data_IF_692411429733
#
_entry.id   IF_692411429733
#
_cell.length_a   1.000
_cell.length_b   1.000
_cell.length_c   1.000
_cell.angle_alpha   90.00
_cell.angle_beta   90.00
_cell.angle_gamma   90.00
#
_symmetry.space_group_name_H-M   'P 1'
#
loop_
_entity.id
_entity.type
_entity.pdbx_description
1 polymer ?
#
# COMPACT_ATOMS: atom_id res chain seq x y z
N UNK A 1 69.01 16.81 -3.96
CA UNK A 1 67.33 17.44 -3.84
C UNK A 1 65.92 17.08 -4.07
N UNK A 2 65.44 16.29 -3.58
CA UNK A 2 63.63 15.54 -3.88
C UNK A 2 63.13 16.87 -3.76
N UNK A 3 61.97 17.26 -4.85
CA UNK A 3 60.74 18.13 -4.45
C UNK A 3 59.45 17.27 -4.27
N UNK A 4 58.92 17.75 -3.40
CA UNK A 4 57.70 17.39 -3.37
C UNK A 4 56.57 17.51 -4.16
N UNK A 5 55.30 16.99 -3.99
CA UNK A 5 54.50 17.02 -4.52
C UNK A 5 53.46 15.98 -4.00
N UNK A 6 52.41 15.84 -4.27
CA UNK A 6 51.01 16.50 -3.41
C UNK A 6 50.94 15.78 -2.19
N UNK A 7 50.08 16.00 -1.34
CA UNK A 7 48.86 15.33 -0.62
C UNK A 7 47.94 16.08 -1.29
N UNK A 8 47.27 14.33 -1.74
CA UNK A 8 45.71 14.33 -2.47
C UNK A 8 45.20 14.17 -0.84
N UNK A 9 44.24 14.80 -0.41
CA UNK A 9 43.32 15.20 0.58
C UNK A 9 41.74 14.41 -0.24
N UNK A 10 41.46 13.43 0.76
CA UNK A 10 40.30 12.92 0.03
C UNK A 10 38.82 13.82 0.45
N UNK A 11 38.43 14.44 -1.12
CA UNK A 11 37.18 15.07 -0.31
C UNK A 11 36.29 14.28 0.14
N UNK A 12 35.25 15.06 1.45
CA UNK A 12 34.27 14.91 2.15
C UNK A 12 33.41 14.12 0.80
N UNK A 13 32.97 12.57 0.66
CA UNK A 13 31.70 11.94 0.58
C UNK A 13 31.12 12.96 1.14
N UNK A 14 29.62 13.80 0.61
CA UNK A 14 28.65 14.18 1.29
C UNK A 14 27.85 13.17 1.84
N UNK A 15 27.76 12.49 3.30
CA UNK A 15 27.39 11.64 3.12
C UNK A 15 25.62 11.61 3.02
N UNK A 16 25.13 10.94 1.83
CA UNK A 16 23.72 11.66 1.25
C UNK A 16 22.88 11.13 2.79
N UNK A 17 21.83 12.00 3.01
CA UNK A 17 21.24 11.53 4.79
C UNK A 17 20.89 10.78 4.54
N UNK A 18 20.28 9.77 4.87
CA UNK A 18 19.66 8.51 4.63
C UNK A 18 17.82 8.97 4.25
N UNK A 19 17.35 9.70 4.49
CA UNK A 19 15.51 10.42 4.23
C UNK A 19 16.19 10.67 2.80
N UNK A 20 17.01 11.48 2.26
CA UNK A 20 17.43 12.16 1.09
C UNK A 20 17.43 10.85 0.20
N UNK A 21 18.09 9.45 0.67
CA UNK A 21 18.59 8.67 -0.21
C UNK A 21 16.91 7.87 -0.62
N UNK A 22 16.53 7.92 0.39
CA UNK A 22 15.02 6.46 0.27
C UNK A 22 14.02 7.74 -0.33
N UNK A 23 13.51 9.46 -0.42
CA UNK A 23 13.27 9.99 -1.14
C UNK A 23 13.65 10.19 -2.98
N UNK A 24 15.02 10.32 -3.08
CA UNK A 24 14.97 9.92 -3.98
C UNK A 24 14.56 8.34 -4.92
N UNK A 25 14.50 7.31 -3.85
CA UNK A 25 13.99 6.16 -4.30
C UNK A 25 12.65 6.15 -4.39
N UNK A 26 11.85 7.12 -3.71
CA UNK A 26 10.19 6.70 -3.44
C UNK A 26 9.94 8.12 -4.96
N UNK A 27 10.66 8.71 -5.54
CA UNK A 27 10.12 10.21 -6.34
C UNK A 27 10.50 9.33 -8.16
N UNK A 28 11.38 7.98 -8.09
CA UNK A 28 11.74 7.60 -9.13
C UNK A 28 10.22 7.16 -9.74
N UNK A 29 10.21 6.97 -11.34
CA UNK A 29 9.10 6.43 -11.88
C UNK A 29 9.62 5.92 -13.11
N UNK A 30 9.18 4.58 -13.57
CA UNK A 30 8.12 3.95 -12.73
C UNK A 30 9.07 3.96 -11.34
N UNK A 31 8.00 3.15 -10.37
CA UNK A 31 8.57 2.58 -8.87
C UNK A 31 9.45 1.50 -9.41
N UNK A 32 10.70 1.27 -8.89
CA UNK A 32 11.15 -0.24 -8.80
C UNK A 32 11.53 -0.94 -7.63
N UNK A 33 10.97 -2.38 -7.82
CA UNK A 33 10.91 -3.19 -7.07
C UNK A 33 12.08 -2.86 -5.69
N UNK A 34 13.69 -3.27 -6.97
CA UNK A 34 15.02 -3.07 -6.09
C UNK A 34 14.85 -1.78 -5.28
N UNK A 35 14.57 -0.16 -5.75
CA UNK A 35 14.52 0.66 -4.73
C UNK A 35 13.64 0.56 -3.82
N UNK A 36 12.24 -0.11 -3.93
CA UNK A 36 11.31 -0.60 -2.69
C UNK A 36 12.14 -1.43 -1.59
N UNK A 37 13.05 -2.22 -2.08
CA UNK A 37 13.86 -3.17 -0.92
C UNK A 37 14.46 -2.36 -0.51
N UNK A 38 15.36 -1.84 -1.06
CA UNK A 38 16.15 -0.72 -0.12
C UNK A 38 15.41 0.36 0.34
N UNK A 39 14.88 1.02 0.28
CA UNK A 39 13.80 1.57 0.95
C UNK A 39 13.41 1.22 2.21
N UNK A 40 12.67 -0.43 1.94
CA UNK A 40 12.02 -0.88 3.27
C UNK A 40 13.48 -1.21 4.10
N UNK A 41 14.12 -1.70 3.67
CA UNK A 41 15.68 -1.93 4.59
C UNK A 41 16.13 -0.80 5.30
N UNK A 42 16.17 0.24 4.06
CA UNK A 42 16.98 1.32 5.15
C UNK A 42 16.34 2.16 6.32
N UNK A 43 14.26 1.84 5.98
CA UNK A 43 13.59 2.15 7.04
C UNK A 43 13.62 1.15 8.37
N UNK A 44 13.87 -0.36 8.04
CA UNK A 44 14.28 -1.08 8.89
C UNK A 44 15.74 -1.18 9.59
N UNK A 45 16.49 -0.92 9.32
CA UNK A 45 18.17 -0.48 9.49
C UNK A 45 17.86 0.79 10.69
N UNK A 46 16.78 1.75 10.69
CA UNK A 46 16.90 3.27 11.45
C UNK A 46 16.01 2.85 12.93
N UNK A 47 17.14 3.41 13.87
CA UNK A 47 16.70 3.63 14.83
C UNK A 47 15.41 4.31 15.12
N UNK A 48 14.59 4.42 16.66
CA UNK A 48 13.44 5.31 16.59
C UNK A 48 13.87 6.77 16.39
N UNK A 49 14.99 7.09 16.50
CA UNK A 49 15.20 8.48 16.30
C UNK A 49 15.29 9.00 14.84
N UNK A 50 16.18 8.42 14.27
CA UNK A 50 15.94 8.31 13.19
C UNK A 50 14.94 8.45 12.14
N UNK A 51 13.54 7.38 12.95
CA UNK A 51 12.43 7.27 12.27
C UNK A 51 11.79 8.63 12.37
N UNK A 52 12.14 9.05 13.69
CA UNK A 52 11.47 10.58 13.95
C UNK A 52 11.69 11.53 12.63
N UNK A 53 13.24 11.01 12.12
CA UNK A 53 13.73 12.37 10.98
C UNK A 53 13.32 12.24 9.94
N UNK A 54 12.82 10.67 9.32
CA UNK A 54 12.03 10.38 8.25
C UNK A 54 10.71 11.05 8.17
N UNK A 55 10.16 10.66 9.31
CA UNK A 55 8.88 11.51 9.35
C UNK A 55 8.97 13.07 9.14
N UNK A 56 9.65 13.63 9.82
CA UNK A 56 10.00 15.53 9.65
C UNK A 56 10.32 15.73 8.40
N UNK A 57 10.58 14.78 7.72
CA UNK A 57 11.15 14.73 6.42
C UNK A 57 9.69 14.00 5.03
N UNK A 58 9.24 13.76 6.10
CA UNK A 58 8.63 13.82 4.93
C UNK A 58 7.84 12.63 4.35
N UNK A 59 8.90 11.63 4.71
CA UNK A 59 8.98 10.31 3.97
C UNK A 59 7.75 9.64 4.06
N UNK A 60 7.04 9.66 5.07
CA UNK A 60 6.08 8.55 5.60
C UNK A 60 4.45 9.60 4.68
N UNK A 61 4.45 10.51 4.58
CA UNK A 61 3.90 11.55 3.77
C UNK A 61 3.63 11.12 1.92
N UNK A 62 5.10 10.83 1.38
CA UNK A 62 4.89 10.63 0.28
C UNK A 62 4.63 9.13 0.14
N UNK A 63 5.07 8.03 0.88
CA UNK A 63 4.66 6.69 1.29
C UNK A 63 3.26 6.32 1.17
N UNK A 64 2.32 7.67 2.01
CA UNK A 64 0.65 7.25 2.22
C UNK A 64 0.46 7.96 1.17
N UNK A 65 0.76 9.00 0.15
CA UNK A 65 0.02 9.29 -0.50
C UNK A 65 0.19 8.97 -2.07
N UNK A 66 1.42 7.94 -2.46
CA UNK A 66 2.05 7.01 -3.29
C UNK A 66 0.90 5.60 -2.88
N UNK A 67 0.70 4.95 -1.94
CA UNK A 67 -0.85 4.44 -1.24
C UNK A 67 -1.65 4.58 -2.28
N UNK A 68 -2.04 6.12 -2.16
CA UNK A 68 -3.66 6.61 -2.38
C UNK A 68 -3.57 6.95 -4.12
N UNK A 69 -2.66 7.54 -4.31
CA UNK A 69 -2.78 7.21 -5.89
C UNK A 69 -2.54 5.86 -6.41
N UNK A 70 -1.75 4.89 -6.05
CA UNK A 70 -1.87 3.59 -6.70
C UNK A 70 -3.46 2.61 -6.17
N UNK A 71 -3.82 3.34 -5.05
CA UNK A 71 -5.53 2.77 -4.58
C UNK A 71 -6.56 3.44 -5.29
N UNK A 72 -6.49 4.61 -6.09
CA UNK A 72 -7.34 5.37 -6.44
C UNK A 72 -7.94 4.58 -8.06
N UNK A 73 -6.95 4.14 -8.44
CA UNK A 73 -7.25 3.38 -9.60
C UNK A 73 -8.06 2.43 -9.18
N UNK A 74 -8.12 1.37 -8.57
CA UNK A 74 -8.63 0.02 -8.01
C UNK A 74 -9.98 0.59 -8.08
N UNK A 75 -10.67 1.42 -7.41
CA UNK A 75 -11.94 1.84 -7.33
C UNK A 75 -12.71 2.19 -8.43
N UNK A 76 -11.84 2.46 -9.56
CA UNK A 76 -12.99 2.81 -10.50
C UNK A 76 -13.64 1.52 -11.13
N UNK A 77 -13.35 0.29 -11.06
CA UNK A 77 -13.63 -0.75 -11.82
C UNK A 77 -14.79 -1.40 -10.77
N UNK A 78 -15.32 -0.68 -9.69
CA UNK A 78 -17.06 -0.97 -9.49
C UNK A 78 -17.56 -0.17 -9.53
N UNK A 79 -17.30 0.84 -9.86
CA UNK A 79 -18.52 2.37 -9.89
C UNK A 79 -18.92 2.43 -11.56
N UNK A 80 -17.76 2.12 -12.37
CA UNK A 80 -18.31 1.91 -13.94
C UNK A 80 -19.23 0.62 -14.11
N UNK A 81 -19.62 -0.21 -13.32
CA UNK A 81 -20.15 -1.41 -13.41
C UNK A 81 -21.82 -1.29 -13.21
N UNK A 82 -21.81 -0.17 -12.15
CA UNK A 82 -22.79 0.20 -11.59
C UNK A 82 -23.34 1.15 -12.42
N UNK A 83 -23.08 2.50 -12.79
CA UNK A 83 -22.95 3.21 -13.75
C UNK A 83 -23.83 2.80 -14.95
N UNK A 84 -23.31 2.05 -15.63
CA UNK A 84 -24.09 1.24 -17.00
C UNK A 84 -25.12 0.43 -16.69
N UNK A 85 -25.53 -0.12 -15.05
CA UNK A 85 -26.43 -1.04 -15.29
C UNK A 85 -27.76 0.43 -14.81
N UNK A 86 -27.46 1.56 -14.52
CA UNK A 86 -28.38 2.51 -14.53
C UNK A 86 -28.89 3.27 -16.00
N UNK A 87 -27.84 3.41 -16.72
CA UNK A 87 -27.89 4.21 -18.39
C UNK A 87 -28.87 2.88 -19.39
N UNK A 88 -28.16 1.84 -19.25
CA UNK A 88 -28.83 0.77 -19.91
C UNK A 88 -30.98 0.40 -19.40
N UNK A 89 -31.14 1.26 -18.19
CA UNK A 89 -32.54 1.03 -18.25
C UNK A 89 -33.08 1.99 -17.99
N UNK A 90 -33.09 3.26 -19.21
CA UNK A 90 -33.25 4.35 -19.46
C UNK A 90 -33.72 4.95 -21.63
N UNK A 91 -33.52 3.84 -22.17
CA UNK A 91 -33.47 3.68 -23.39
C UNK A 91 -34.71 2.96 -23.87
N UNK A 92 -35.85 3.17 -23.47
CA UNK A 92 -37.16 2.71 -24.23
C UNK A 92 -37.86 3.79 -24.08
N UNK A 93 -37.91 4.22 -25.86
CA UNK A 93 -39.03 4.84 -26.47
C UNK A 93 -38.56 6.04 -27.49
N UNK A 94 -38.20 5.35 -28.60
CA UNK A 94 -38.26 5.95 -30.05
C UNK A 94 -38.36 5.45 -31.19
N UNK A 95 -39.50 5.17 -32.06
CA UNK A 95 -39.76 4.48 -33.03
C UNK A 95 -39.56 5.34 -34.40
N UNK A 96 -38.53 5.39 -35.35
CA UNK A 96 -38.84 5.80 -36.30
C UNK A 96 -37.36 4.78 -37.41
N UNK A 97 -37.90 4.44 -38.44
CA UNK A 97 -37.56 3.43 -39.62
C UNK A 97 -36.32 4.47 -40.42
N UNK A 98 -35.57 3.92 -40.35
CA UNK A 98 -34.63 4.24 -42.02
C UNK A 98 -33.50 3.39 -42.29
N UNK A 99 -33.65 2.49 -43.65
CA UNK A 99 -32.70 1.33 -43.84
C UNK A 99 -31.39 2.18 -44.00
N UNK A 100 -30.34 0.95 -43.53
CA UNK A 100 -28.90 1.59 -44.47
C UNK A 100 -28.33 0.37 -43.24
N UNK A 101 -28.63 -0.90 -44.43
CA UNK A 101 -28.10 -2.48 -43.99
C UNK A 101 -26.13 -2.07 -44.72
N UNK A 102 -25.45 -1.08 -44.66
CA UNK A 102 -23.75 -1.46 -44.63
C UNK A 102 -23.32 -2.10 -43.97
N UNK A 103 -22.72 -3.85 -44.40
CA UNK A 103 -21.85 -4.51 -44.20
C UNK A 103 -20.65 -3.55 -44.19
N UNK A 104 -20.43 -2.49 -43.64
CA UNK A 104 -18.95 -1.81 -43.22
C UNK A 104 -18.09 -3.17 -42.30
N UNK A 105 -17.07 -3.25 -43.12
CA UNK A 105 -15.94 -4.02 -42.10
C UNK A 105 -15.82 -2.80 -41.10
N UNK A 106 -16.30 -2.39 -40.47
CA UNK A 106 -15.78 -1.18 -39.64
C UNK A 106 -15.76 -1.81 -38.32
N UNK A 107 -14.04 -2.33 -38.07
CA UNK A 107 -13.52 -2.92 -37.25
C UNK A 107 -14.18 -2.72 -35.39
N UNK A 108 -14.14 -3.63 -34.76
CA UNK A 108 -14.52 -4.49 -33.34
C UNK A 108 -12.77 -3.27 -32.48
N UNK A 109 -12.98 -2.27 -32.98
CA UNK A 109 -11.70 -1.39 -32.33
C UNK A 109 -11.59 -0.51 -30.95
N UNK A 110 -13.02 -1.45 -30.39
CA UNK A 110 -12.93 -1.57 -28.55
C UNK A 110 -11.89 -3.21 -28.51
N UNK A 111 -11.08 -3.53 -29.01
CA UNK A 111 -10.42 -4.40 -27.83
C UNK A 111 -10.07 -3.78 -27.11
N UNK A 112 -10.90 -3.88 -26.03
CA UNK A 112 -9.81 -3.67 -24.46
C UNK A 112 -9.31 -4.76 -24.40
N UNK A 113 -7.44 -4.30 -24.56
CA UNK A 113 -6.70 -5.27 -24.05
C UNK A 113 -6.66 -6.05 -22.65
N UNK A 114 -7.54 -6.89 -22.62
CA UNK A 114 -7.53 -7.15 -20.99
C UNK A 114 -6.48 -7.79 -20.46
N UNK A 115 -5.56 -8.83 -21.23
CA UNK A 115 -4.31 -8.87 -21.26
C UNK A 115 -3.35 -7.46 -20.42
N UNK A 116 -3.06 -6.61 -21.18
CA UNK A 116 -2.74 -5.23 -20.56
C UNK A 116 -3.58 -4.57 -19.06
N UNK A 117 -4.71 -4.74 -19.48
CA UNK A 117 -5.71 -4.55 -18.21
C UNK A 117 -5.58 -5.22 -16.88
N UNK A 118 -5.75 -6.50 -17.17
CA UNK A 118 -4.71 -7.40 -15.99
C UNK A 118 -3.40 -7.34 -15.67
N UNK A 119 -2.31 -7.27 -16.31
CA UNK A 119 -0.75 -6.83 -16.32
C UNK A 119 -1.15 -5.66 -15.60
N UNK A 120 -1.59 -4.31 -15.92
CA UNK A 120 -1.52 -3.38 -15.45
C UNK A 120 -2.08 -2.92 -13.73
N UNK A 121 -3.24 -3.72 -13.60
CA UNK A 121 -3.69 -4.15 -11.92
C UNK A 121 -2.76 -4.93 -11.57
N UNK A 122 -2.11 -6.24 -11.81
CA UNK A 122 -1.32 -6.88 -11.13
C UNK A 122 -0.33 -6.10 -10.95
N UNK A 123 0.12 -5.59 -11.42
CA UNK A 123 1.78 -4.43 -11.38
C UNK A 123 1.49 -3.28 -10.16
N UNK A 124 0.19 -3.09 -10.15
CA UNK A 124 -0.14 -2.22 -9.38
C UNK A 124 -0.38 -3.13 -8.12
N UNK A 125 -0.95 -4.10 -8.00
CA UNK A 125 -1.11 -4.74 -6.57
C UNK A 125 0.66 -5.11 -6.26
N UNK A 126 1.18 -5.29 -7.04
CA UNK A 126 2.43 -5.62 -6.20
C UNK A 126 3.25 -4.04 -6.15
N UNK A 127 2.85 -3.03 -6.66
CA UNK A 127 3.64 -1.85 -6.25
C UNK A 127 3.19 -1.49 -4.68
N UNK A 128 1.62 -1.69 -4.54
CA UNK A 128 0.68 -1.55 -3.36
C UNK A 128 1.56 -2.27 -2.27
N UNK A 129 1.97 -3.52 -2.31
CA UNK A 129 2.49 -4.83 -1.55
C UNK A 129 3.96 -4.33 -0.83
N UNK A 130 4.90 -3.53 -1.75
CA UNK A 130 5.82 -2.77 -1.55
C UNK A 130 6.16 -1.79 -0.73
N UNK A 131 4.78 -0.87 -1.19
CA UNK A 131 4.53 0.41 -0.32
C UNK A 131 4.34 -0.01 1.65
N UNK A 132 3.15 -0.81 1.18
CA UNK A 132 2.75 -1.56 2.81
C UNK A 132 3.76 -1.40 3.72
N UNK A 133 4.58 -2.71 2.92
CA UNK A 133 5.96 -3.34 3.55
C UNK A 133 7.25 -1.86 4.03
N UNK A 134 7.20 -1.23 3.37
CA UNK A 134 7.71 -0.01 3.70
C UNK A 134 7.16 0.66 4.50
N UNK A 135 5.94 0.83 4.88
CA UNK A 135 4.83 1.81 6.28
C UNK A 135 5.19 0.45 7.44
N UNK A 136 5.25 -0.96 7.45
CA UNK A 136 5.08 -1.75 8.03
C UNK A 136 6.86 -1.31 8.39
N UNK A 137 7.90 -1.25 8.28
CA UNK A 137 8.64 -1.24 8.62
C UNK A 137 9.18 0.52 9.28
N UNK A 138 8.54 1.15 8.40
CA UNK A 138 8.39 2.23 9.56
C UNK A 138 7.81 2.08 11.29
N UNK A 139 6.42 0.92 10.75
CA UNK A 139 5.60 1.19 12.17
C UNK A 139 6.10 0.10 13.08
N UNK A 140 6.91 -0.75 12.84
CA UNK A 140 8.06 -1.77 13.60
C UNK A 140 9.09 -1.64 14.04
N UNK A 141 9.46 -1.33 15.18
CA UNK A 141 11.10 -1.42 15.37
C UNK A 141 11.22 -2.86 16.16
N UNK A 142 12.78 -2.77 15.55
CA UNK A 142 12.85 -4.48 15.10
C UNK A 142 13.01 -5.52 16.75
N UNK A 143 11.86 -6.37 16.27
CA UNK A 143 12.57 -8.21 16.61
C UNK A 143 11.53 -8.81 16.26
N UNK A 144 11.40 -9.96 14.84
CA UNK A 144 10.86 -10.69 14.68
C UNK A 144 9.98 -11.93 15.63
N UNK A 145 10.63 -11.69 16.73
CA UNK A 145 10.23 -12.61 18.32
C UNK A 145 9.08 -11.72 19.11
N UNK A 146 7.97 -11.92 18.37
CA UNK A 146 6.58 -12.46 19.08
C UNK A 146 6.70 -12.58 20.37
N UNK A 147 7.81 -12.84 21.06
CA UNK A 147 8.15 -13.57 22.48
C UNK A 147 8.16 -12.54 23.32
N UNK A 148 8.97 -11.76 22.99
CA UNK A 148 9.39 -10.39 23.84
C UNK A 148 7.68 -9.55 24.00
N UNK A 149 7.70 -9.08 25.43
CA UNK A 149 6.60 -7.76 25.32
C UNK A 149 7.60 -6.68 24.89
N UNK A 150 6.85 -6.13 24.42
CA UNK A 150 7.39 -4.60 23.69
C UNK A 150 7.13 -3.65 24.79
N UNK A 151 7.95 -3.07 24.75
CA UNK A 151 8.39 -1.85 25.61
C UNK A 151 7.72 -0.57 24.67
N UNK A 152 6.90 0.25 26.05
CA UNK A 152 6.56 1.52 24.91
C UNK A 152 7.43 2.30 24.25
N UNK A 153 8.31 2.21 24.56
CA UNK A 153 9.88 2.81 24.35
C UNK A 153 9.78 2.27 22.56
N UNK A 154 9.65 1.40 22.20
CA UNK A 154 9.84 0.92 20.61
C UNK A 154 8.95 1.38 20.00
N UNK A 155 8.17 1.81 20.41
CA UNK A 155 7.03 2.90 20.00
C UNK A 155 7.26 4.67 19.87
N UNK A 156 8.46 4.95 20.52
CA UNK A 156 9.11 6.27 20.71
C UNK A 156 8.93 6.82 19.20
N UNK A 157 8.67 6.61 18.18
CA UNK A 157 8.69 7.36 16.95
C UNK A 157 7.11 7.73 16.32
N UNK A 158 6.64 6.94 17.01
CA UNK A 158 5.05 7.13 16.64
C UNK A 158 4.44 8.05 17.45
N UNK A 159 4.83 9.50 16.89
CA UNK A 159 3.90 10.51 17.58
C UNK A 159 2.54 10.43 17.58
N UNK A 160 1.74 11.41 18.09
CA UNK A 160 0.51 11.73 17.88
C UNK A 160 0.03 12.25 16.38
N UNK A 161 0.94 13.18 15.68
CA UNK A 161 1.18 13.94 14.74
C UNK A 161 1.13 12.19 13.66
N UNK A 162 1.91 11.38 13.54
CA UNK A 162 1.98 10.18 12.74
C UNK A 162 0.85 9.63 13.16
N UNK A 163 0.13 9.40 14.19
CA UNK A 163 -0.98 8.94 14.39
C UNK A 163 -2.41 9.30 13.55
N UNK A 164 -2.35 10.75 13.35
CA UNK A 164 -3.37 11.30 13.03
C UNK A 164 -2.87 11.13 11.43
N UNK A 165 -1.87 11.53 10.98
CA UNK A 165 -1.78 11.60 9.51
C UNK A 165 -1.86 10.09 9.06
N UNK A 166 -1.33 8.91 9.72
CA UNK A 166 -1.53 7.10 9.08
C UNK A 166 -2.89 6.85 9.09
N UNK A 167 -3.85 7.12 10.67
CA UNK A 167 -5.10 7.24 10.38
C UNK A 167 -5.93 7.97 9.68
N UNK A 168 -5.77 8.97 8.93
CA UNK A 168 -6.77 9.81 8.17
C UNK A 168 -6.04 9.56 6.44
N UNK A 169 -4.86 8.80 6.48
CA UNK A 169 -4.87 8.52 5.41
C UNK A 169 -5.66 7.13 4.37
N UNK A 170 -5.06 7.43 3.06
CA UNK A 170 -5.48 6.32 2.27
C UNK A 170 -5.61 4.49 3.08
N UNK A 171 -4.85 4.17 3.96
CA UNK A 171 -4.37 3.42 3.91
C UNK A 171 -5.92 2.45 5.36
N UNK A 172 -6.04 3.63 6.06
CA UNK A 172 -7.14 3.04 6.43
C UNK A 172 -8.50 2.43 5.74
N UNK A 173 -8.71 3.62 4.72
CA UNK A 173 -9.59 3.10 3.81
C UNK A 173 -8.89 1.71 2.97
N UNK A 174 -7.77 1.84 2.65
CA UNK A 174 -7.43 0.40 1.86
C UNK A 174 -7.94 -0.93 2.46
N UNK A 175 -7.66 -0.74 3.68
CA UNK A 175 -8.42 -1.75 4.86
C UNK A 175 -9.37 -2.05 5.03
N UNK A 176 -10.31 -1.02 4.60
CA UNK A 176 -12.10 -1.46 5.22
C UNK A 176 -12.47 -2.01 3.77
N UNK A 177 -11.75 -1.52 2.70
CA UNK A 177 -12.25 -2.02 1.40
C UNK A 177 -12.10 -3.04 0.50
N UNK A 178 -10.96 -3.44 1.16
CA UNK A 178 -9.65 -4.22 0.03
C UNK A 178 -9.19 -5.61 0.97
N UNK A 179 -9.55 -5.87 2.26
CA UNK A 179 -9.34 -7.14 3.00
C UNK A 179 -10.10 -8.69 2.18
N UNK A 180 -10.22 -8.01 1.56
CA UNK A 180 -11.01 -9.80 0.23
C UNK A 180 -10.84 -9.87 -0.42
N UNK A 181 -9.70 -8.66 -1.47
CA UNK A 181 -8.17 -9.10 -2.52
C UNK A 181 -7.45 -9.98 -2.27
N UNK A 182 -7.52 -11.56 -2.41
CA UNK A 182 -6.51 -12.35 -2.14
C UNK A 182 -5.44 -11.68 -2.70
N UNK A 183 -4.79 -11.11 -3.51
CA UNK A 183 -3.49 -11.04 -3.98
C UNK A 183 -2.90 -10.12 -2.61
N UNK A 184 -3.75 -8.79 -2.22
CA UNK A 184 -3.38 -8.30 -1.15
C UNK A 184 -3.85 -8.55 0.25
N UNK A 185 -3.94 -9.45 0.54
CA UNK A 185 -4.81 -10.03 2.31
C UNK A 185 -4.06 -10.19 3.08
N UNK A 186 -2.62 -10.57 2.66
CA UNK A 186 -1.41 -10.77 3.53
C UNK A 186 -0.77 -9.64 3.72
N UNK A 187 -0.32 -8.80 3.13
CA UNK A 187 0.16 -7.35 3.21
C UNK A 187 -0.76 -6.44 3.81
N UNK A 188 -2.05 -6.42 3.85
CA UNK A 188 -3.28 -5.96 4.37
C UNK A 188 -3.17 -6.27 5.70
N UNK A 189 -3.03 -7.74 6.09
CA UNK A 189 -3.33 -8.19 7.26
C UNK A 189 -2.36 -7.67 8.00
N UNK A 190 -0.72 -7.86 7.99
CA UNK A 190 0.29 -7.69 8.66
C UNK A 190 0.28 -6.36 8.49
N UNK A 191 -0.40 -5.34 8.03
CA UNK A 191 -0.52 -3.55 8.04
C UNK A 191 -1.88 -3.50 9.28
N UNK A 192 -2.48 -4.01 9.21
CA UNK A 192 -3.37 -4.36 10.54
C UNK A 192 -2.94 -4.68 11.56
N UNK A 193 -2.66 -5.72 11.78
CA UNK A 193 -1.25 -6.34 12.70
C UNK A 193 -0.32 -5.11 13.37
N UNK A 194 0.41 -4.35 12.30
CA UNK A 194 1.36 -3.17 12.82
C UNK A 194 1.05 -2.38 13.25
N UNK A 195 -0.16 -1.78 12.93
CA UNK A 195 -1.48 -1.10 13.27
C UNK A 195 -1.94 -1.65 14.66
N UNK A 196 -2.46 -2.51 15.20
CA UNK A 196 -3.10 -3.27 16.21
C UNK A 196 -2.16 -3.08 17.12
N UNK A 197 -1.02 -3.41 16.82
CA UNK A 197 0.31 -3.43 17.92
C UNK A 197 0.49 -2.09 18.76
N UNK A 198 0.45 -0.81 18.02
CA UNK A 198 0.50 0.30 18.60
C UNK A 198 -0.99 0.80 18.91
N UNK A 199 -1.42 0.99 20.42
CA UNK A 199 -2.61 1.14 20.99
C UNK A 199 -3.42 2.64 20.46
N UNK A 200 -2.25 3.66 20.34
CA UNK A 200 -2.87 4.87 19.85
C UNK A 200 -3.87 4.41 18.07
N UNK A 201 -3.53 3.25 17.46
CA UNK A 201 -4.20 3.37 16.37
C UNK A 201 -5.44 2.04 16.15
N UNK A 202 -5.50 1.47 17.35
CA UNK A 202 -6.54 0.65 17.70
C UNK A 202 -8.00 1.73 17.40
N UNK A 203 -8.21 2.80 17.64
CA UNK A 203 -9.67 3.38 17.31
C UNK A 203 -9.91 3.27 16.11
N UNK A 204 -9.49 3.45 14.76
CA UNK A 204 -9.08 3.56 13.51
C UNK A 204 -9.39 2.35 13.43
N UNK A 205 -8.94 1.15 14.17
CA UNK A 205 -9.37 -0.33 13.44
C UNK A 205 -10.74 -0.91 14.26
N UNK A 206 -11.43 -0.45 15.23
CA UNK A 206 -12.01 -0.83 15.55
C UNK A 206 -13.56 0.26 15.38
N UNK A 207 -13.41 1.36 15.48
CA UNK A 207 -14.65 2.58 14.50
C UNK A 207 -14.27 1.98 13.47
N UNK A 208 -15.53 1.98 12.35
CA UNK A 208 -16.06 2.30 11.19
C UNK A 208 -15.49 3.57 11.29
N UNK A 209 -14.62 3.70 9.76
CA UNK A 209 -14.58 5.18 8.97
C UNK A 209 -15.74 5.79 8.51
N UNK A 210 -16.81 5.16 8.26
CA UNK A 210 -17.93 5.99 7.94
C UNK A 210 -19.02 5.15 8.49
N UNK A 211 -20.16 5.82 8.51
CA UNK A 211 -21.21 5.89 9.31
C UNK A 211 -22.22 4.03 8.73
N UNK A 212 -22.58 3.14 9.29
CA UNK A 212 -23.19 2.36 8.66
C UNK A 212 -22.12 1.37 7.89
N UNK A 213 -20.99 1.11 8.00
CA UNK A 213 -19.86 0.55 7.60
C UNK A 213 -19.55 -0.51 8.93
N UNK A 214 -18.95 -1.90 8.36
CA UNK A 214 -18.54 -2.43 9.30
C UNK A 214 -16.94 -2.48 9.86
N UNK A 215 -16.29 -2.53 11.03
CA UNK A 215 -14.84 -2.00 11.46
C UNK A 215 -14.05 -3.13 10.77
N UNK A 216 -12.47 -2.75 10.22
CA UNK A 216 -11.69 -3.23 9.86
C UNK A 216 -11.40 -4.73 10.67
N UNK A 217 -11.87 -3.92 12.44
CA UNK A 217 -11.46 -5.76 13.02
C UNK A 217 -12.42 -6.47 12.84
N UNK A 218 -13.87 -6.05 12.15
CA UNK A 218 -14.94 -7.47 12.11
C UNK A 218 -14.86 -7.88 10.61
N UNK A 219 -14.50 -6.49 9.35
CA UNK A 219 -14.50 -7.59 8.12
C UNK A 219 -12.62 -8.67 8.32
N UNK A 220 -11.87 -8.34 9.27
CA UNK A 220 -10.88 -9.44 9.46
C UNK A 220 -11.33 -10.67 10.05
N UNK A 221 -12.22 -11.10 10.75
CA UNK A 221 -12.95 -12.20 11.22
C UNK A 221 -13.74 -12.96 10.40
N UNK A 222 -13.83 -12.38 9.06
CA UNK A 222 -14.58 -13.43 8.20
C UNK A 222 -13.14 -13.95 6.95
N UNK A 223 -12.65 -13.34 6.47
CA UNK A 223 -11.10 -13.98 6.25
C UNK A 223 -10.62 -14.80 6.91
N UNK A 224 -9.99 -14.63 7.94
CA UNK A 224 -9.81 -15.11 9.35
C UNK A 224 -10.24 -16.79 9.69
N UNK A 225 -11.77 -16.61 9.93
CA UNK A 225 -12.45 -17.86 9.62
C UNK A 225 -12.69 -18.89 8.56
N UNK A 226 -12.94 -18.43 7.25
CA UNK A 226 -12.59 -18.98 5.99
C UNK A 226 -11.09 -19.33 6.18
N UNK A 227 -10.51 -19.07 6.22
CA UNK A 227 -8.64 -19.14 5.94
C UNK A 227 -7.92 -20.48 7.19
N UNK A 228 -8.44 -20.30 8.39
CA UNK A 228 -8.50 -21.16 9.23
C UNK A 228 -9.60 -22.45 9.67
N UNK A 229 -8.91 -23.15 8.88
CA UNK A 229 -9.98 -24.32 9.21
C UNK A 229 -8.65 -25.48 9.95
N UNK A 230 -9.15 -25.83 10.87
CA UNK A 230 -8.36 -26.64 11.82
C UNK A 230 -8.15 -27.98 11.34
N UNK A 231 -8.92 -28.35 10.44
CA UNK A 231 -8.88 -29.58 9.74
C UNK A 231 -8.01 -29.94 8.51
N UNK A 232 -6.93 -28.58 8.03
CA UNK A 232 -6.05 -29.59 7.24
C UNK A 232 -4.11 -29.31 7.74
N UNK A 233 -4.41 -29.35 8.85
CA UNK A 233 -2.99 -29.05 9.85
C UNK A 233 -3.11 -29.40 10.54
N UNK A 234 -3.94 -31.13 10.94
CA UNK A 234 -3.55 -32.33 11.70
C UNK A 234 -3.04 -33.50 11.18
N UNK A 235 -2.96 -33.16 9.44
CA UNK A 235 -2.14 -34.80 9.12
C UNK A 235 -0.79 -34.57 8.81
N UNK A 236 0.37 -34.00 8.88
CA UNK A 236 1.65 -33.47 8.81
C UNK A 236 2.37 -33.31 10.28
N UNK A 237 2.12 -34.45 11.07
CA UNK A 237 3.20 -34.57 11.97
C UNK A 237 3.40 -36.33 12.49
N UNK A 238 4.13 -36.73 12.28
CA UNK A 238 5.08 -37.92 12.65
C UNK A 238 4.77 -38.09 14.20
#
# INVERSE_FOLDING_TARGET
MGSAASTSSPEPEETIAVYDRIATYLNEKPLKMAHMLKTTKLINDCTSAEKIMLYEHGIIHIICELIADTCSFCSSSRTEAEERRRRQRRNSNSSAIHRGTGYGYGSTRSRWDIERTVEERLAREEQLTWLLNALNAFLYCTSPDFTAKRDPIDYAHVSPTVVQDIGHSAVIVLLEYHLKNDSLFDALLETAASLASIPAFIPYLVKPYTKGAKSIAKELLVPFKERWDPVEHFNYRF
#
